data_IF_805704449058
#
_entry.id   IF_805704449058
#
_cell.length_a   1.000
_cell.length_b   1.000
_cell.length_c   1.000
_cell.angle_alpha   90.00
_cell.angle_beta   90.00
_cell.angle_gamma   90.00
#
_symmetry.space_group_name_H-M   'P 1'
#
loop_
_entity.id
_entity.type
_entity.pdbx_description
1 polymer ?
#
# COMPACT_ATOMS: atom_id res chain seq x y z
N UNK A 1 -1.37 31.93 -19.23
CA UNK A 1 -0.10 31.42 -19.04
C UNK A 1 0.03 30.57 -17.55
N UNK A 2 -0.38 31.06 -16.37
CA UNK A 2 -0.44 30.18 -15.22
C UNK A 2 -1.19 29.06 -15.05
N UNK A 3 -2.56 29.18 -15.24
CA UNK A 3 -3.13 27.94 -15.83
C UNK A 3 -2.91 26.81 -16.61
N UNK A 4 -2.70 27.35 -17.65
CA UNK A 4 -1.83 26.27 -19.41
C UNK A 4 -0.85 25.56 -18.20
N UNK A 5 0.21 26.25 -17.88
CA UNK A 5 1.45 25.44 -16.94
C UNK A 5 0.70 24.80 -16.00
N UNK A 6 -0.36 25.06 -15.27
CA UNK A 6 -0.74 24.09 -14.03
C UNK A 6 -1.58 22.94 -14.59
N UNK A 7 -2.37 23.29 -15.85
CA UNK A 7 -2.76 22.03 -16.51
C UNK A 7 -2.22 21.75 -17.17
N UNK A 8 -0.97 21.68 -17.74
CA UNK A 8 -0.25 20.97 -18.64
C UNK A 8 0.22 20.17 -17.53
N UNK A 9 0.72 20.70 -16.29
CA UNK A 9 1.20 19.74 -15.12
C UNK A 9 0.85 18.74 -14.76
N UNK A 10 -0.61 19.18 -14.56
CA UNK A 10 -1.94 18.74 -14.54
C UNK A 10 -1.85 16.71 -14.95
N UNK A 11 -1.70 17.06 -16.57
CA UNK A 11 -2.01 16.35 -17.15
C UNK A 11 -0.57 15.17 -17.32
N UNK A 12 0.54 16.15 -17.18
CA UNK A 12 1.86 15.25 -16.95
C UNK A 12 2.39 14.17 -16.14
N UNK A 13 1.57 14.84 -14.72
CA UNK A 13 1.87 13.95 -13.52
C UNK A 13 0.76 12.74 -13.61
N UNK A 14 -0.45 12.96 -14.36
CA UNK A 14 -1.33 12.17 -14.56
C UNK A 14 -0.49 10.87 -15.17
N UNK A 15 -0.02 11.34 -16.08
CA UNK A 15 0.45 9.87 -17.32
C UNK A 15 1.78 9.51 -16.18
N UNK A 16 2.54 10.32 -15.20
CA UNK A 16 3.29 9.34 -15.08
C UNK A 16 3.21 8.45 -13.64
N UNK A 17 1.62 9.13 -13.19
CA UNK A 17 1.90 8.90 -12.15
C UNK A 17 0.93 6.92 -12.09
N UNK A 18 0.52 6.84 -13.79
CA UNK A 18 -0.12 5.77 -14.03
C UNK A 18 0.67 4.74 -14.70
N UNK A 19 2.04 5.38 -14.97
CA UNK A 19 3.22 4.75 -15.58
C UNK A 19 4.01 4.27 -14.48
N UNK A 20 4.03 4.89 -12.97
CA UNK A 20 4.29 4.32 -11.76
C UNK A 20 4.27 3.44 -11.09
N UNK A 21 2.62 3.31 -11.71
CA UNK A 21 1.91 2.82 -10.67
C UNK A 21 1.84 0.95 -11.42
N UNK A 22 1.77 0.85 -12.40
CA UNK A 22 2.19 -0.48 -12.50
C UNK A 22 3.08 -1.10 -12.66
N UNK A 23 4.41 -0.86 -12.71
CA UNK A 23 5.51 -1.52 -12.21
C UNK A 23 5.66 -1.62 -10.96
N UNK A 24 5.00 -0.68 -9.97
CA UNK A 24 4.67 -1.01 -8.31
C UNK A 24 3.50 -2.28 -8.42
N UNK A 25 2.50 -2.48 -8.91
CA UNK A 25 1.59 -3.26 -9.25
C UNK A 25 2.25 -4.72 -9.23
N UNK A 26 3.34 -4.50 -9.95
CA UNK A 26 3.79 -5.90 -10.66
C UNK A 26 5.08 -6.35 -9.44
N UNK A 27 5.72 -5.48 -8.54
CA UNK A 27 6.54 -5.42 -7.53
C UNK A 27 5.45 -5.87 -6.28
N UNK A 28 4.83 -5.61 -5.93
CA UNK A 28 3.92 -6.42 -5.26
C UNK A 28 3.57 -7.44 -5.43
N UNK A 29 2.80 -7.62 -6.50
CA UNK A 29 2.50 -9.02 -7.22
C UNK A 29 3.48 -9.84 -6.67
N UNK A 30 4.54 -9.55 -7.36
CA UNK A 30 5.44 -10.43 -7.17
C UNK A 30 6.15 -11.15 -5.83
N UNK A 31 6.24 -10.16 -5.03
CA UNK A 31 6.28 -10.13 -3.97
C UNK A 31 5.72 -10.81 -2.97
N UNK A 32 4.42 -10.85 -3.09
CA UNK A 32 3.40 -11.85 -2.51
C UNK A 32 3.15 -13.25 -3.12
N UNK A 33 3.47 -13.83 -4.77
CA UNK A 33 3.78 -14.80 -5.10
C UNK A 33 4.85 -15.67 -4.31
N UNK A 34 5.83 -15.03 -4.38
CA UNK A 34 7.12 -14.76 -4.06
C UNK A 34 7.25 -15.50 -2.79
N UNK A 35 6.25 -14.76 -1.89
CA UNK A 35 6.23 -15.18 0.00
C UNK A 35 5.24 -16.98 -0.25
N UNK A 36 4.12 -16.34 -1.13
CA UNK A 36 3.53 -18.18 -1.15
C UNK A 36 4.39 -19.30 -1.81
N UNK A 37 5.03 -19.00 -2.32
CA UNK A 37 6.11 -19.80 -2.90
C UNK A 37 7.36 -20.39 -2.18
N UNK A 38 7.75 -19.16 -1.15
CA UNK A 38 8.16 -19.58 0.46
C UNK A 38 7.80 -20.60 1.22
N UNK A 39 6.81 -20.30 1.32
CA UNK A 39 6.04 -20.98 2.61
C UNK A 39 5.75 -22.43 1.78
N UNK A 40 5.43 -22.98 0.64
CA UNK A 40 5.34 -23.90 -0.22
C UNK A 40 6.72 -24.42 -0.35
N UNK A 41 7.63 -23.90 -0.42
CA UNK A 41 9.11 -24.62 -0.42
C UNK A 41 9.46 -25.31 1.21
N UNK A 42 8.70 -24.98 1.96
CA UNK A 42 9.30 -24.74 3.11
C UNK A 42 8.24 -26.13 3.92
N UNK A 43 7.35 -26.66 3.26
CA UNK A 43 6.08 -27.20 3.17
C UNK A 43 6.75 -28.75 2.68
N UNK A 44 7.02 -28.53 1.61
CA UNK A 44 8.22 -29.68 0.49
C UNK A 44 9.21 -30.54 1.39
N UNK A 45 9.48 -29.32 1.75
CA UNK A 45 11.31 -29.60 3.02
C UNK A 45 11.00 -30.55 4.07
N UNK A 46 9.82 -30.22 5.01
CA UNK A 46 9.63 -31.18 5.75
C UNK A 46 9.33 -32.36 5.80
N UNK A 47 9.43 -33.35 4.57
CA UNK A 47 9.66 -34.68 4.65
C UNK A 47 10.67 -34.89 4.60
N UNK A 48 11.28 -34.09 3.68
CA UNK A 48 12.79 -34.37 3.81
C UNK A 48 13.74 -35.11 4.80
N UNK A 49 14.27 -36.14 5.25
CA UNK A 49 15.72 -36.52 6.04
C UNK A 49 16.70 -35.77 6.02
N UNK A 50 16.71 -34.63 5.95
CA UNK A 50 17.67 -33.33 6.01
C UNK A 50 18.50 -33.48 7.23
N UNK A 51 20.04 -32.61 7.21
CA UNK A 51 19.81 -33.50 8.59
C UNK A 51 19.80 -31.98 9.37
N UNK A 52 19.74 -32.22 10.95
CA UNK A 52 18.97 -31.08 11.64
C UNK A 52 19.67 -29.70 11.55
N UNK A 53 20.65 -29.50 11.12
CA UNK A 53 21.48 -28.40 10.89
C UNK A 53 21.14 -27.64 9.71
N UNK A 54 20.87 -28.48 8.64
CA UNK A 54 20.55 -28.16 7.46
C UNK A 54 18.57 -27.33 7.48
N UNK A 55 18.28 -27.94 7.91
CA UNK A 55 16.68 -28.09 7.89
C UNK A 55 16.50 -26.68 9.13
N UNK A 56 17.29 -26.76 10.13
CA UNK A 56 17.44 -25.32 11.04
C UNK A 56 17.44 -24.03 9.96
N UNK A 57 19.04 -23.95 9.37
CA UNK A 57 19.25 -23.03 8.25
C UNK A 57 18.13 -22.90 7.51
N UNK A 58 17.58 -23.50 7.01
CA UNK A 58 17.16 -23.01 5.37
C UNK A 58 15.41 -22.79 6.43
N UNK A 59 14.87 -23.53 7.36
CA UNK A 59 13.89 -22.54 7.85
C UNK A 59 14.24 -20.67 8.39
N UNK A 60 15.54 -20.68 8.92
CA UNK A 60 15.58 -19.62 9.16
C UNK A 60 15.74 -18.14 7.89
N UNK A 61 16.31 -18.77 6.75
CA UNK A 61 16.63 -18.05 5.49
C UNK A 61 15.23 -17.82 5.07
N UNK A 62 14.61 -18.87 5.26
CA UNK A 62 13.14 -18.93 4.33
C UNK A 62 11.87 -17.96 5.19
N UNK A 63 11.87 -18.09 6.31
CA UNK A 63 11.85 -16.70 7.28
C UNK A 63 12.32 -15.44 7.13
N UNK A 64 13.69 -15.61 6.47
CA UNK A 64 13.89 -14.11 6.73
C UNK A 64 13.47 -13.60 4.86
N UNK A 65 13.74 -13.83 3.98
CA UNK A 65 13.47 -14.16 2.68
C UNK A 65 11.55 -13.81 2.79
N UNK A 66 10.43 -14.43 3.48
CA UNK A 66 9.16 -14.05 3.82
C UNK A 66 9.00 -12.72 4.60
N UNK A 67 10.19 -11.77 5.40
CA UNK A 67 10.24 -10.88 6.25
C UNK A 67 10.52 -9.64 5.00
N UNK A 68 11.12 -10.22 4.27
CA UNK A 68 12.05 -9.01 3.49
C UNK A 68 10.32 -9.04 2.12
N UNK A 69 9.95 -10.15 1.82
CA UNK A 69 8.91 -10.03 0.78
C UNK A 69 7.50 -9.04 1.18
N UNK A 70 7.30 -9.09 2.22
CA UNK A 70 6.52 -8.53 3.37
C UNK A 70 7.04 -6.79 3.45
N UNK A 71 7.98 -6.50 3.49
CA UNK A 71 8.29 -4.84 3.31
C UNK A 71 8.51 -4.80 2.32
N UNK A 72 8.43 -5.19 0.90
CA UNK A 72 8.55 -4.94 -0.36
C UNK A 72 7.48 -4.48 -0.80
N UNK A 73 6.24 -5.28 -0.35
CA UNK A 73 4.79 -5.00 -0.65
C UNK A 73 4.06 -4.38 0.27
N UNK A 74 4.88 -3.81 1.33
CA UNK A 74 4.54 -2.65 2.22
C UNK A 74 5.15 -1.32 1.79
N UNK A 75 6.64 -1.39 1.31
CA UNK A 75 6.61 0.18 0.62
C UNK A 75 5.98 0.32 -1.12
N UNK A 76 5.57 -0.44 -1.48
CA UNK A 76 4.92 -0.54 -2.79
C UNK A 76 3.37 -0.42 -2.34
N UNK A 77 3.06 -0.77 -1.26
CA UNK A 77 2.21 -0.13 -1.49
C UNK A 77 1.30 1.65 -0.40
N UNK A 78 2.96 2.20 -0.19
CA UNK A 78 2.84 3.32 0.41
C UNK A 78 3.76 4.04 -0.62
N UNK A 79 4.26 3.85 -1.37
CA UNK A 79 4.33 4.16 -2.79
C UNK A 79 3.23 4.48 -4.02
N UNK A 80 2.25 4.08 -3.81
CA UNK A 80 0.90 3.71 -4.59
C UNK A 80 0.25 4.81 -3.96
N UNK A 81 0.20 5.11 -2.48
CA UNK A 81 -0.47 5.84 -1.82
C UNK A 81 0.08 6.75 -1.97
N UNK A 82 1.39 7.24 -2.21
CA UNK A 82 2.11 8.52 -2.36
C UNK A 82 1.69 9.49 -3.70
N UNK A 83 1.98 8.26 -4.93
CA UNK A 83 0.95 8.50 -6.43
C UNK A 83 -0.01 9.02 -6.42
N UNK A 84 -1.34 8.54 -5.46
CA UNK A 84 -2.73 8.54 -5.74
C UNK A 84 -3.03 10.20 -4.93
N UNK A 85 -2.37 10.38 -3.98
CA UNK A 85 -2.01 11.75 -3.35
C UNK A 85 -1.61 12.63 -4.40
N UNK A 86 -0.43 12.49 -5.06
CA UNK A 86 -0.01 13.19 -6.30
C UNK A 86 -1.04 13.53 -7.16
N UNK A 87 -1.76 12.86 -7.67
CA UNK A 87 -2.62 13.09 -8.71
C UNK A 87 -3.93 13.20 -8.09
N UNK A 88 -4.37 13.49 -6.47
CA UNK A 88 -5.27 14.54 -6.15
C UNK A 88 -5.06 15.61 -6.09
N UNK A 89 -3.87 16.06 -5.86
CA UNK A 89 -3.66 17.74 -5.57
C UNK A 89 -3.33 18.03 -7.33
N UNK A 90 -2.79 17.00 -8.11
CA UNK A 90 -2.37 17.63 -9.64
C UNK A 90 -4.25 18.03 -10.28
N UNK A 91 -5.29 17.68 -9.82
CA UNK A 91 -6.83 17.96 -10.61
C UNK A 91 -7.03 19.20 -10.11
N UNK A 92 -6.63 20.14 -10.72
CA UNK A 92 -6.91 21.90 -10.74
C UNK A 92 -7.83 21.78 -11.79
N UNK A 93 -9.15 21.67 -11.51
CA UNK A 93 -10.25 21.83 -12.49
C UNK A 93 -11.34 21.71 -11.64
N UNK A 94 -12.78 22.51 -11.96
CA UNK A 94 -13.66 23.05 -11.04
C UNK A 94 -14.43 21.23 -10.93
N UNK A 95 -14.43 20.85 -10.39
CA UNK A 95 -14.49 19.25 -9.91
C UNK A 95 -15.74 19.08 -10.23
N UNK A 96 -16.42 18.23 -11.20
CA UNK A 96 -17.43 17.85 -10.95
C UNK A 96 -18.21 17.34 -9.94
N UNK A 97 -19.13 18.17 -9.93
CA UNK A 97 -20.15 17.48 -9.00
C UNK A 97 -20.83 16.09 -9.55
N UNK A 98 -20.49 15.46 -8.68
CA UNK A 98 -20.68 13.77 -8.25
C UNK A 98 -21.78 13.22 -6.80
N UNK A 99 -22.50 12.56 -7.30
CA UNK A 99 -22.62 11.76 -6.07
C UNK A 99 -21.81 11.04 -5.54
N UNK A 100 -21.43 11.80 -3.70
CA UNK A 100 -20.47 11.33 -3.40
C UNK A 100 -20.99 10.65 -2.00
N UNK A 101 -20.42 9.36 -1.57
CA UNK A 101 -20.85 8.95 -0.33
C UNK A 101 -20.15 9.70 0.50
N UNK A 102 -20.60 10.47 1.39
CA UNK A 102 -20.04 11.06 2.65
C UNK A 102 -19.43 10.34 3.40
N UNK A 103 -19.99 8.88 4.20
CA UNK A 103 -20.00 8.12 5.11
C UNK A 103 -18.35 8.05 4.32
N UNK A 104 -17.91 7.69 3.34
CA UNK A 104 -16.97 7.05 2.83
C UNK A 104 -15.65 8.17 2.28
N UNK A 105 -16.22 9.11 2.75
CA UNK A 105 -15.32 10.41 2.23
C UNK A 105 -14.92 10.50 3.83
N UNK A 106 -15.73 10.63 4.36
CA UNK A 106 -14.99 11.07 6.32
C UNK A 106 -14.33 9.76 6.79
N UNK A 107 -14.60 8.48 6.36
CA UNK A 107 -13.96 7.46 6.40
C UNK A 107 -12.30 7.68 6.06
N UNK A 108 -12.22 7.74 4.59
CA UNK A 108 -11.23 8.10 3.96
C UNK A 108 -9.79 9.09 4.45
N UNK A 109 -10.73 10.26 4.97
CA UNK A 109 -10.09 11.23 5.81
C UNK A 109 -9.42 11.17 7.10
N UNK A 110 -10.47 10.51 7.80
CA UNK A 110 -9.90 9.88 9.37
C UNK A 110 -8.52 9.19 9.13
N UNK A 111 -8.45 7.85 8.36
CA UNK A 111 -7.98 6.74 8.57
C UNK A 111 -6.62 7.91 7.77
N UNK A 112 -6.65 9.07 6.65
CA UNK A 112 -5.46 10.02 6.16
C UNK A 112 -4.84 10.18 7.79
N UNK A 113 -5.66 11.36 8.41
CA UNK A 113 -5.50 11.88 9.77
C UNK A 113 -5.03 11.09 10.78
N UNK A 114 -5.11 9.81 11.10
CA UNK A 114 -5.01 8.71 11.82
C UNK A 114 -3.77 8.51 11.39
N UNK A 115 -3.16 8.47 10.27
CA UNK A 115 -1.42 7.81 9.86
C UNK A 115 -0.64 8.99 9.82
N UNK A 116 -1.17 10.20 9.68
CA UNK A 116 -0.23 11.47 9.86
C UNK A 116 -0.18 11.65 11.50
N UNK A 117 -1.19 11.28 12.17
CA UNK A 117 -0.85 11.40 13.98
C UNK A 117 0.61 10.60 14.33
N UNK A 118 0.20 9.19 13.71
CA UNK A 118 0.44 8.10 14.15
C UNK A 118 2.19 8.08 13.58
N UNK A 119 2.44 9.08 12.09
CA UNK A 119 3.71 9.48 11.79
C UNK A 119 4.83 10.48 13.09
N UNK A 120 3.59 11.65 13.56
CA UNK A 120 4.34 12.30 14.26
C UNK A 120 4.34 11.57 15.98
N UNK A 121 3.28 10.62 16.14
CA UNK A 121 3.28 10.47 17.61
C UNK A 121 3.57 8.79 17.37
N UNK A 122 3.68 7.81 17.77
CA UNK A 122 3.94 6.49 17.76
C UNK A 122 2.57 5.52 18.38
N UNK A 123 2.38 6.35 19.50
CA UNK A 123 0.99 5.90 20.69
C UNK A 123 0.16 6.66 20.50
N UNK A 124 0.04 7.60 19.15
CA UNK A 124 -1.55 7.82 19.15
C UNK A 124 -2.57 6.66 18.90
N UNK A 125 -3.65 6.44 19.84
CA UNK A 125 -4.97 5.85 19.79
C UNK A 125 -6.46 6.73 19.66
N UNK A 126 -7.02 6.49 18.49
CA UNK A 126 -8.25 6.98 18.55
C UNK A 126 -9.33 5.65 18.58
N UNK A 127 -10.23 6.27 19.61
CA UNK A 127 -11.30 5.33 20.00
C UNK A 127 -12.26 5.88 18.87
N UNK A 128 -12.84 5.54 18.11
CA UNK A 128 -14.02 5.71 17.04
C UNK A 128 -15.11 5.19 17.51
N UNK A 129 -16.51 5.57 18.52
CA UNK A 129 -17.24 5.14 18.10
C UNK A 129 -18.30 5.37 17.20
N UNK A 130 -18.89 4.34 16.27
CA UNK A 130 -20.06 4.59 15.89
C UNK A 130 -21.12 4.30 16.06
N UNK A 131 -21.96 5.49 16.46
CA UNK A 131 -23.46 5.77 16.61
C UNK A 131 -24.53 5.50 15.81
N UNK A 132 -24.34 4.35 15.37
CA UNK A 132 -25.28 3.93 14.62
C UNK A 132 -26.75 4.84 15.11
N UNK A 133 -27.15 5.40 13.97
CA UNK A 133 -28.85 5.92 14.34
C UNK A 133 -29.25 4.43 12.86
N UNK A 134 -30.33 3.61 14.11
CA UNK A 134 -31.31 3.32 13.16
C UNK A 134 -32.11 3.53 12.02
N UNK A 135 -32.39 3.46 11.17
CA UNK A 135 -32.88 3.73 10.11
C UNK A 135 -33.75 2.28 10.24
#
# INVERSE_FOLDING_TARGET
>A
MQTEKLASLGQLTAGIAHEIKNPLNFVNNFAALSAELTEELNEALKPAELIDKICTEVDELTALLKSNLEKVVQHGKRADSIVKNMLLHSREGPGERRLADINALVQESLNLAYHGARAEKSDFKSCSRRTSTPT
#
